data_IF_752006249543
#
_entry.id   IF_752006249543
#
_cell.length_a   1.000
_cell.length_b   1.000
_cell.length_c   1.000
_cell.angle_alpha   90.00
_cell.angle_beta   90.00
_cell.angle_gamma   90.00
#
_symmetry.space_group_name_H-M   'P 1'
#
loop_
_entity.id
_entity.type
_entity.pdbx_description
1 polymer ?
#
# COMPACT_ATOMS: atom_id res chain seq x y z
N UNK A 1 19.80 -5.35 10.53
CA UNK A 1 19.19 -6.47 10.22
C UNK A 1 18.46 -6.36 8.76
N UNK A 2 18.15 -6.62 7.90
CA UNK A 2 17.65 -6.67 6.44
C UNK A 2 16.18 -7.34 7.28
N UNK A 3 14.86 -6.75 7.66
CA UNK A 3 13.61 -7.61 7.78
C UNK A 3 13.45 -8.03 6.77
N UNK A 4 12.78 -9.64 6.84
CA UNK A 4 12.48 -10.79 5.89
C UNK A 4 11.31 -10.47 5.76
N UNK A 5 10.92 -11.00 4.52
CA UNK A 5 9.52 -10.83 3.62
C UNK A 5 8.20 -12.09 4.63
N UNK A 6 7.45 -11.38 4.80
CA UNK A 6 6.10 -11.99 5.15
C UNK A 6 5.19 -12.33 4.28
N UNK A 7 4.83 -13.69 4.13
CA UNK A 7 3.72 -14.31 3.24
C UNK A 7 2.50 -13.53 3.88
N UNK A 8 1.76 -13.24 2.83
CA UNK A 8 0.22 -13.01 2.76
C UNK A 8 -0.51 -14.43 3.12
N UNK A 9 -1.60 -14.18 3.37
CA UNK A 9 -2.25 -15.70 3.65
C UNK A 9 -3.36 -15.28 2.57
N UNK A 10 -3.23 -16.47 1.51
CA UNK A 10 -3.95 -16.19 0.09
C UNK A 10 -5.62 -16.77 0.57
N UNK A 11 -6.19 -15.64 0.38
CA UNK A 11 -7.55 -15.70 0.53
C UNK A 11 -8.65 -16.39 -0.90
N UNK A 12 -9.90 -16.58 -0.84
CA UNK A 12 -10.48 -16.68 -2.30
C UNK A 12 -10.40 -15.38 -2.84
N UNK A 13 -10.49 -14.10 -2.33
CA UNK A 13 -10.74 -12.95 -3.02
C UNK A 13 -9.17 -12.63 -3.86
N UNK A 14 -8.19 -12.90 -2.70
CA UNK A 14 -6.57 -12.65 -3.36
C UNK A 14 -6.38 -13.68 -4.38
N UNK A 15 -6.89 -14.66 -4.63
CA UNK A 15 -6.79 -16.11 -5.93
C UNK A 15 -7.79 -15.41 -7.35
N UNK A 16 -8.56 -15.07 -6.84
CA UNK A 16 -9.96 -14.51 -8.06
C UNK A 16 -9.46 -12.83 -8.67
N UNK A 17 -8.68 -12.32 -7.78
CA UNK A 17 -7.93 -10.98 -8.54
C UNK A 17 -6.28 -11.74 -9.25
N UNK A 18 -6.10 -12.83 -8.19
CA UNK A 18 -4.77 -13.43 -8.90
C UNK A 18 -5.09 -13.66 -10.51
N UNK A 19 -5.96 -14.40 -10.88
CA UNK A 19 -6.40 -15.37 -11.82
C UNK A 19 -7.11 -13.79 -12.79
N UNK A 20 -7.62 -12.75 -12.39
CA UNK A 20 -8.62 -12.24 -13.43
C UNK A 20 -6.94 -11.20 -13.70
N UNK A 21 -5.93 -10.96 -12.92
CA UNK A 21 -4.78 -10.08 -13.54
C UNK A 21 -3.92 -11.06 -14.32
N UNK A 22 -3.11 -12.09 -14.39
CA UNK A 22 -2.75 -13.19 -15.12
C UNK A 22 -3.24 -13.41 -16.36
N UNK A 23 -4.90 -13.55 -16.32
CA UNK A 23 -5.53 -13.96 -17.81
C UNK A 23 -5.80 -13.23 -18.09
N UNK A 24 -6.04 -11.90 -17.67
CA UNK A 24 -6.04 -10.46 -18.59
C UNK A 24 -4.68 -9.93 -19.19
N UNK A 25 -3.78 -10.06 -18.27
CA UNK A 25 -2.05 -9.22 -18.65
C UNK A 25 -1.66 -10.80 -19.82
N UNK A 26 -1.66 -12.01 -19.37
CA UNK A 26 -1.79 -12.96 -20.78
C UNK A 26 -1.90 -13.04 -22.30
N UNK A 27 -3.43 -12.79 -21.89
CA UNK A 27 -4.52 -12.46 -23.04
C UNK A 27 -4.48 -11.42 -23.79
N UNK A 28 -3.72 -10.08 -23.33
CA UNK A 28 -3.28 -8.82 -23.73
C UNK A 28 -1.98 -8.93 -24.82
N UNK A 29 -1.17 -9.87 -23.81
CA UNK A 29 0.56 -9.94 -24.38
C UNK A 29 0.10 -10.65 -25.46
N UNK A 30 -0.48 -12.48 -25.47
CA UNK A 30 -0.50 -13.16 -26.27
C UNK A 30 -1.20 -12.23 -27.52
N UNK A 31 -2.19 -11.60 -27.30
CA UNK A 31 -2.56 -10.79 -28.30
C UNK A 31 -1.74 -9.62 -29.20
N UNK A 32 -1.54 -8.68 -28.33
CA UNK A 32 -0.79 -7.32 -28.70
C UNK A 32 0.49 -8.45 -30.12
N UNK A 33 1.38 -9.04 -29.47
CA UNK A 33 2.55 -9.75 -29.97
C UNK A 33 2.15 -10.98 -31.22
N UNK A 34 0.75 -11.25 -31.41
CA UNK A 34 0.38 -12.41 -32.30
C UNK A 34 0.74 -13.83 -32.39
N UNK A 35 1.06 -14.04 -30.79
CA UNK A 35 1.57 -15.27 -30.90
C UNK A 35 0.78 -16.50 -31.03
N UNK A 36 1.49 -17.35 -31.39
CA UNK A 36 0.80 -19.22 -31.73
C UNK A 36 1.02 -19.46 -30.55
N UNK A 37 0.17 -20.97 -30.15
CA UNK A 37 -0.53 -21.44 -29.15
C UNK A 37 0.62 -22.18 -28.73
N UNK A 38 1.87 -22.77 -29.51
CA UNK A 38 3.36 -23.22 -29.72
C UNK A 38 4.11 -22.40 -29.00
N UNK A 39 3.83 -20.46 -28.74
CA UNK A 39 4.63 -19.68 -28.70
C UNK A 39 4.22 -18.61 -27.66
N UNK A 40 3.20 -18.90 -26.54
CA UNK A 40 2.23 -18.54 -25.79
C UNK A 40 3.41 -17.86 -24.53
N UNK A 41 2.78 -16.50 -24.60
CA UNK A 41 3.71 -16.15 -23.18
C UNK A 41 2.50 -16.58 -21.56
N UNK A 42 3.75 -17.41 -20.65
CA UNK A 42 2.86 -17.51 -19.75
C UNK A 42 3.12 -16.90 -18.56
N UNK A 43 2.18 -16.78 -17.39
CA UNK A 43 2.52 -15.86 -16.20
C UNK A 43 2.20 -16.67 -15.18
N UNK A 44 3.03 -17.00 -13.98
CA UNK A 44 2.82 -17.75 -12.97
C UNK A 44 1.85 -16.84 -12.09
N UNK A 45 0.75 -17.61 -11.13
CA UNK A 45 0.54 -16.97 -10.46
C UNK A 45 1.37 -15.61 -9.63
N UNK A 46 0.76 -14.56 -9.18
CA UNK A 46 1.80 -14.36 -7.82
C UNK A 46 1.37 -14.62 -6.99
N UNK A 47 3.06 -14.84 -5.95
CA UNK A 47 2.75 -15.01 -4.84
C UNK A 47 3.29 -13.54 -3.98
N UNK A 48 2.04 -13.27 -3.13
CA UNK A 48 2.11 -11.62 -2.37
C UNK A 48 2.78 -12.19 -1.14
N UNK A 49 3.31 -11.11 -0.44
CA UNK A 49 4.41 -10.87 0.47
C UNK A 49 4.26 -9.38 0.94
N UNK A 50 4.69 -8.97 1.90
CA UNK A 50 4.40 -7.57 3.02
C UNK A 50 5.86 -7.30 3.13
N UNK A 51 6.40 -6.55 2.90
CA UNK A 51 7.68 -5.93 2.97
C UNK A 51 7.91 -4.34 3.24
N UNK A 52 9.46 -4.19 4.17
CA UNK A 52 9.45 -2.60 3.62
C UNK A 52 9.82 -2.14 2.29
N UNK A 53 9.97 -0.94 1.49
CA UNK A 53 10.24 -1.21 0.62
C UNK A 53 11.68 -0.50 0.68
N UNK A 54 12.45 -0.54 1.60
CA UNK A 54 14.33 -0.44 1.99
C UNK A 54 14.74 -1.85 1.60
N UNK A 55 13.53 -2.88 2.59
CA UNK A 55 14.12 -4.08 1.97
C UNK A 55 14.13 -4.54 1.08
N UNK A 56 13.12 -4.24 0.27
CA UNK A 56 12.29 -5.30 -1.30
C UNK A 56 13.87 -4.35 -2.18
N UNK A 57 14.31 -2.83 -2.31
CA UNK A 57 15.39 -2.42 -2.91
C UNK A 57 16.69 -3.01 -2.50
N UNK A 58 17.00 -2.93 -1.29
CA UNK A 58 17.93 -3.80 -1.49
C UNK A 58 18.31 -5.35 -1.39
N UNK A 59 17.42 -5.91 -1.52
CA UNK A 59 17.60 -7.30 -1.52
C UNK A 59 17.36 -7.01 -3.63
N UNK A 60 16.64 -6.55 -4.03
CA UNK A 60 16.38 -6.30 -4.97
C UNK A 60 17.65 -6.34 -5.83
N UNK A 61 18.38 -7.47 -6.85
CA UNK A 61 19.75 -7.06 -7.51
C UNK A 61 19.45 -7.00 -9.01
N UNK A 62 18.34 -7.01 -9.64
CA UNK A 62 17.99 -7.10 -10.89
C UNK A 62 17.95 -5.84 -11.82
N UNK A 63 18.39 -5.86 -13.09
CA UNK A 63 18.32 -4.42 -14.01
C UNK A 63 17.07 -4.71 -14.27
N UNK A 64 15.57 -3.76 -13.73
CA UNK A 64 14.44 -3.81 -14.74
C UNK A 64 14.15 -1.98 -15.03
N UNK A 65 12.91 -2.44 -15.43
CA UNK A 65 11.78 -1.06 -15.86
C UNK A 65 11.28 -0.96 -14.60
N UNK A 66 11.05 -0.06 -14.38
CA UNK A 66 10.21 0.90 -13.10
C UNK A 66 9.33 1.25 -14.01
N UNK A 67 7.76 0.80 -14.02
CA UNK A 67 6.42 1.72 -14.69
C UNK A 67 5.69 1.92 -12.78
N UNK A 68 6.03 3.22 -13.33
CA UNK A 68 5.17 3.92 -11.89
C UNK A 68 3.48 4.18 -12.71
N UNK A 69 2.77 3.56 -11.16
CA UNK A 69 1.05 3.71 -12.15
C UNK A 69 0.82 4.35 -10.95
N UNK A 70 -0.18 5.63 -11.30
CA UNK A 70 -0.97 6.56 -10.36
C UNK A 70 -2.22 5.84 -9.90
N UNK A 71 -2.85 5.89 -8.57
CA UNK A 71 -4.12 5.63 -8.39
C UNK A 71 -4.73 7.05 -8.04
N UNK A 72 -6.12 7.26 -8.48
CA UNK A 72 -6.73 8.62 -8.23
C UNK A 72 -8.28 8.72 -7.90
N UNK A 73 -8.68 9.19 -7.23
CA UNK A 73 -10.44 9.48 -7.00
C UNK A 73 -10.10 9.18 -5.53
N UNK A 74 -10.76 8.08 -4.93
CA UNK A 74 -11.19 6.96 -3.74
C UNK A 74 -10.05 7.05 -2.94
N UNK A 75 -8.97 6.46 -3.89
CA UNK A 75 -7.55 6.57 -3.05
C UNK A 75 -6.57 7.30 -4.00
N UNK A 76 -5.86 8.21 -3.43
CA UNK A 76 -4.41 8.66 -3.66
C UNK A 76 -3.48 7.94 -3.51
N UNK A 77 -2.38 7.37 -4.43
CA UNK A 77 -1.31 6.73 -4.29
C UNK A 77 -0.62 6.50 -5.67
N UNK A 78 0.44 5.62 -5.38
CA UNK A 78 1.04 5.18 -6.47
C UNK A 78 1.78 3.71 -6.06
N UNK A 79 1.41 2.90 -6.84
CA UNK A 79 2.17 1.40 -7.39
C UNK A 79 2.83 1.70 -8.56
N UNK A 80 4.04 0.38 -8.59
CA UNK A 80 4.85 0.03 -9.18
C UNK A 80 5.41 -1.02 -9.51
N UNK A 81 5.72 -1.41 -11.44
CA UNK A 81 5.94 -2.35 -11.63
C UNK A 81 6.98 -2.72 -12.14
N UNK A 82 7.92 -3.82 -11.77
CA UNK A 82 9.09 -3.79 -12.12
C UNK A 82 9.29 -4.99 -13.22
N UNK A 83 9.86 -4.61 -14.14
CA UNK A 83 10.02 -5.64 -15.48
C UNK A 83 11.83 -5.94 -15.75
N UNK A 84 12.17 -7.31 -15.66
CA UNK A 84 13.38 -7.54 -15.85
C UNK A 84 13.58 -6.59 -17.13
N UNK A 85 14.53 -6.13 -17.43
CA UNK A 85 15.20 -5.50 -18.89
C UNK A 85 15.19 -6.22 -19.47
N UNK A 86 15.35 -7.58 -19.90
CA UNK A 86 15.80 -8.13 -20.55
C UNK A 86 13.70 -8.84 -21.45
N UNK A 87 12.98 -9.05 -20.13
CA UNK A 87 11.19 -8.67 -20.68
C UNK A 87 10.91 -7.45 -21.10
N UNK A 88 11.51 -6.14 -20.64
CA UNK A 88 11.45 -4.96 -21.47
C UNK A 88 11.55 -4.78 -23.02
N UNK A 89 12.94 -5.13 -23.49
CA UNK A 89 14.01 -5.18 -24.56
C UNK A 89 13.16 -6.01 -25.39
N UNK A 90 12.67 -7.28 -24.53
CA UNK A 90 11.92 -8.57 -25.86
C UNK A 90 10.91 -8.05 -25.94
N UNK A 91 9.82 -7.53 -25.21
CA UNK A 91 8.12 -7.27 -24.94
C UNK A 91 8.66 -6.41 -26.43
N UNK A 92 9.41 -4.77 -25.86
CA UNK A 92 9.30 -3.37 -26.92
C UNK A 92 9.44 -4.16 -28.19
N UNK A 93 10.88 -4.77 -28.19
CA UNK A 93 11.28 -5.15 -29.68
C UNK A 93 10.24 -6.13 -30.34
N UNK A 94 9.55 -7.03 -30.22
CA UNK A 94 8.41 -7.89 -30.62
C UNK A 94 7.61 -6.91 -30.99
N UNK A 95 6.74 -6.45 -30.14
CA UNK A 95 5.63 -4.68 -30.42
C UNK A 95 6.20 -4.38 -32.07
N UNK A 96 7.37 -3.90 -32.41
CA UNK A 96 7.72 -3.35 -33.46
C UNK A 96 8.51 -4.58 -34.31
N UNK A 97 7.92 -5.88 -34.00
CA UNK A 97 8.07 -6.46 -35.31
C UNK A 97 9.51 -6.92 -35.41
N UNK A 98 10.73 -6.49 -34.92
CA UNK A 98 12.12 -7.03 -35.07
C UNK A 98 12.02 -8.09 -34.93
N UNK A 99 13.46 -8.97 -35.94
CA UNK A 99 13.72 -10.05 -36.47
C UNK A 99 14.42 -10.76 -35.18
N UNK A 100 14.13 -12.22 -34.64
CA UNK A 100 14.57 -12.59 -33.35
C UNK A 100 16.41 -12.31 -33.26
N UNK A 101 17.04 -12.45 -34.40
CA UNK A 101 18.51 -11.88 -34.54
C UNK A 101 18.77 -10.64 -33.67
N UNK A 102 17.85 -9.83 -34.36
CA UNK A 102 18.32 -8.44 -34.10
C UNK A 102 17.94 -8.68 -32.23
N UNK A 103 17.12 -8.70 -31.91
CA UNK A 103 16.63 -9.13 -30.72
C UNK A 103 17.56 -9.63 -29.78
N UNK A 104 18.23 -10.60 -30.15
CA UNK A 104 19.33 -10.97 -29.16
C UNK A 104 20.46 -10.24 -29.43
N UNK A 105 20.75 -9.73 -30.27
CA UNK A 105 22.30 -8.36 -30.45
C UNK A 105 21.68 -7.62 -29.39
N UNK A 106 20.34 -7.39 -29.48
CA UNK A 106 19.78 -5.59 -28.69
C UNK A 106 19.83 -6.15 -27.02
N UNK A 107 19.85 -7.72 -26.69
CA UNK A 107 19.99 -8.51 -25.20
C UNK A 107 21.80 -8.47 -25.15
N UNK A 108 22.28 -8.78 -26.20
CA UNK A 108 23.66 -8.88 -25.58
C UNK A 108 24.35 -7.65 -25.14
N UNK A 109 23.99 -6.13 -25.78
CA UNK A 109 24.76 -5.29 -25.40
C UNK A 109 23.45 -4.72 -24.56
N UNK A 110 22.07 -5.08 -23.84
CA UNK A 110 21.75 -3.96 -23.10
C UNK A 110 21.38 -3.52 -23.18
N UNK A 111 21.26 -3.15 -24.70
CA UNK A 111 20.36 -2.00 -25.38
C UNK A 111 18.81 -1.77 -25.28
N UNK A 112 18.26 -1.14 -24.48
CA UNK A 112 16.86 -0.36 -24.28
C UNK A 112 16.52 0.85 -24.87
N UNK A 113 16.50 0.99 -26.07
CA UNK A 113 16.66 2.59 -26.57
C UNK A 113 15.17 3.28 -26.84
N UNK A 114 15.38 4.21 -26.97
CA UNK A 114 14.09 5.39 -27.23
C UNK A 114 12.92 4.89 -27.55
N UNK A 115 13.03 4.13 -29.11
CA UNK A 115 11.96 3.48 -29.49
C UNK A 115 11.39 1.57 -28.81
N UNK A 116 12.33 1.58 -28.21
CA UNK A 116 12.10 -0.03 -27.05
C UNK A 116 11.34 0.88 -25.56
N UNK A 117 11.55 1.73 -25.58
CA UNK A 117 10.58 2.42 -23.99
C UNK A 117 9.61 2.93 -24.70
N UNK A 118 9.34 3.32 -25.85
CA UNK A 118 7.92 3.49 -26.64
C UNK A 118 6.85 2.93 -26.66
N UNK A 119 7.28 1.36 -27.57
CA UNK A 119 6.62 0.32 -28.12
C UNK A 119 6.72 -0.68 -26.72
N UNK A 120 7.23 -0.45 -25.75
CA UNK A 120 6.93 -1.04 -24.35
C UNK A 120 5.98 0.08 -23.00
N UNK A 121 6.05 1.46 -23.29
CA UNK A 121 5.22 2.57 -23.34
C UNK A 121 3.99 1.98 -23.37
N UNK A 122 3.42 1.71 -24.69
CA UNK A 122 2.29 1.42 -25.21
C UNK A 122 1.39 -0.60 -24.25
N UNK A 123 2.75 -1.27 -24.49
CA UNK A 123 2.16 -2.10 -23.69
C UNK A 123 2.05 -2.03 -22.42
N UNK A 124 3.23 -1.39 -21.36
CA UNK A 124 2.60 -0.98 -20.23
C UNK A 124 1.10 -0.32 -19.99
N UNK A 125 0.85 0.58 -20.92
CA UNK A 125 -0.49 1.30 -20.42
C UNK A 125 -2.03 0.24 -20.67
N UNK A 126 -1.56 -0.64 -21.50
CA UNK A 126 -2.10 -1.70 -22.24
C UNK A 126 -2.53 -2.70 -20.56
N UNK A 127 -1.55 -3.11 -20.18
CA UNK A 127 -1.35 -4.00 -18.84
C UNK A 127 -1.76 -3.00 -17.80
N UNK A 128 -1.70 -1.35 -17.72
CA UNK A 128 -2.03 -0.60 -16.48
C UNK A 128 -3.70 -0.77 -16.92
N UNK A 129 -4.46 -0.57 -17.89
CA UNK A 129 -6.00 -0.87 -18.34
C UNK A 129 -6.28 -1.99 -17.57
N UNK A 130 -5.64 -3.29 -18.04
CA UNK A 130 -5.71 -4.48 -17.12
C UNK A 130 -6.45 -4.70 -15.63
N UNK A 131 -5.31 -3.93 -15.37
CA UNK A 131 -5.30 -4.24 -13.77
C UNK A 131 -6.19 -2.99 -13.15
N UNK A 132 -6.34 -1.81 -13.85
CA UNK A 132 -7.19 -1.07 -13.31
C UNK A 132 -8.68 -1.22 -13.61
N UNK A 133 -9.17 -2.26 -14.77
CA UNK A 133 -10.27 -2.66 -14.45
C UNK A 133 -10.77 -3.81 -13.79
N UNK A 134 -9.60 -4.99 -13.65
CA UNK A 134 -9.27 -5.91 -12.29
C UNK A 134 -10.14 -5.52 -11.08
N UNK A 135 -9.25 -4.34 -10.65
CA UNK A 135 -9.68 -3.34 -9.65
C UNK A 135 -11.40 -3.05 -9.29
N UNK A 136 -11.33 -2.18 -10.44
CA UNK A 136 -12.95 -1.87 -10.50
C UNK A 136 -13.39 -2.74 -10.21
N UNK A 137 -13.46 -3.93 -10.65
CA UNK A 137 -14.41 -5.06 -10.19
C UNK A 137 -14.40 -5.70 -9.19
N UNK A 138 -13.27 -5.62 -8.30
CA UNK A 138 -13.09 -5.95 -6.94
C UNK A 138 -13.71 -4.95 -5.64
N UNK A 139 -13.22 -3.56 -6.08
CA UNK A 139 -13.36 -2.93 -5.08
C UNK A 139 -14.73 -1.90 -5.37
N UNK A 140 -15.31 -1.21 -4.19
CA UNK A 140 -16.63 -0.68 -4.05
C UNK A 140 -16.13 1.09 -4.24
N UNK A 141 -15.04 1.12 -4.29
CA UNK A 141 -14.68 2.53 -4.57
C UNK A 141 -14.55 3.18 -5.56
N UNK A 142 -14.63 4.13 -5.98
CA UNK A 142 -13.86 4.94 -7.41
C UNK A 142 -12.88 5.01 -7.40
N UNK A 143 -12.55 4.16 -7.99
CA UNK A 143 -10.56 4.31 -8.43
C UNK A 143 -10.11 3.76 -9.50
N UNK A 144 -9.08 4.83 -10.13
CA UNK A 144 -8.72 4.79 -11.42
C UNK A 144 -7.36 4.74 -11.61
N UNK A 145 -7.08 3.98 -12.21
CA UNK A 145 -5.40 3.77 -12.07
C UNK A 145 -4.74 4.53 -14.21
N UNK A 146 -3.71 5.04 -13.78
CA UNK A 146 -3.31 5.83 -14.72
C UNK A 146 -1.79 5.64 -14.99
N UNK A 147 -0.96 4.90 -16.03
CA UNK A 147 0.49 4.69 -16.12
C UNK A 147 1.07 6.49 -16.06
N UNK A 148 2.28 6.39 -15.34
CA UNK A 148 3.53 7.57 -15.91
C UNK A 148 4.48 6.78 -17.15
N UNK A 149 4.27 7.86 -17.73
CA UNK A 149 5.23 7.64 -19.04
C UNK A 149 6.82 7.66 -18.94
N UNK A 150 7.05 8.18 -17.54
CA UNK A 150 8.42 8.55 -17.11
C UNK A 150 9.30 7.00 -16.74
N UNK A 151 9.49 6.04 -18.14
CA UNK A 151 10.35 4.79 -17.28
C UNK A 151 11.40 5.05 -17.10
N UNK A 152 11.92 4.24 -15.78
CA UNK A 152 13.20 4.20 -15.54
C UNK A 152 13.95 2.99 -15.25
N UNK A 153 14.98 2.94 -15.75
CA UNK A 153 15.86 1.63 -15.70
C UNK A 153 16.36 1.22 -14.26
N UNK A 154 15.82 0.70 -13.08
CA UNK A 154 16.57 0.17 -11.78
C UNK A 154 17.99 -0.54 -11.95
N UNK A 155 18.77 -0.28 -11.51
CA UNK A 155 18.78 0.33 -10.45
C UNK A 155 19.31 2.32 -11.12
N UNK A 156 18.66 3.18 -10.95
CA UNK A 156 18.74 4.56 -11.44
C UNK A 156 19.19 5.58 -9.97
N UNK A 157 19.84 6.86 -9.73
CA UNK A 157 19.82 7.43 -8.62
C UNK A 157 19.05 7.87 -8.48
N UNK A 158 17.80 8.12 -8.99
CA UNK A 158 16.49 8.84 -8.68
C UNK A 158 15.65 7.60 -8.07
N UNK A 159 15.87 6.92 -7.95
CA UNK A 159 14.94 5.81 -7.65
C UNK A 159 15.47 4.80 -6.18
N UNK A 160 14.79 5.98 -5.14
CA UNK A 160 15.54 5.37 -3.78
C UNK A 160 14.27 5.08 -2.93
N UNK A 161 14.46 4.58 -1.99
CA UNK A 161 13.39 4.40 -0.68
C UNK A 161 12.51 5.31 -0.93
N UNK A 162 12.81 6.74 -0.40
CA UNK A 162 12.52 8.26 -0.68
C UNK A 162 11.31 8.60 -1.43
N UNK A 163 11.88 7.77 -2.51
CA UNK A 163 11.15 8.36 -3.88
C UNK A 163 9.65 7.66 -4.30
N UNK A 164 9.61 6.46 -3.19
CA UNK A 164 8.07 6.03 -3.40
C UNK A 164 7.24 6.53 -2.33
N UNK A 165 5.97 6.88 -2.66
CA UNK A 165 5.19 7.90 -2.05
C UNK A 165 4.49 7.71 -0.57
N UNK A 166 4.42 6.29 -0.43
CA UNK A 166 3.69 5.74 0.81
C UNK A 166 5.09 4.78 2.18
N UNK A 167 4.92 6.29 3.04
CA UNK A 167 5.27 5.52 4.33
C UNK A 167 5.34 4.38 5.06
N UNK A 168 4.24 3.20 4.57
CA UNK A 168 3.77 2.05 5.27
C UNK A 168 4.52 0.47 4.03
N UNK A 169 4.18 -0.25 4.75
CA UNK A 169 5.23 -1.49 4.20
C UNK A 169 4.41 -1.72 2.84
N UNK A 170 4.81 -2.21 1.80
CA UNK A 170 4.61 -2.82 0.44
C UNK A 170 3.86 -4.63 0.47
N UNK A 171 2.89 -4.22 -0.34
CA UNK A 171 2.80 -5.80 -0.75
C UNK A 171 3.20 -5.79 -2.01
N UNK A 172 4.28 -6.56 -1.96
CA UNK A 172 4.94 -7.28 -3.49
C UNK A 172 4.37 -8.67 -3.59
N UNK A 173 3.66 -8.16 -5.19
CA UNK A 173 3.33 -9.69 -5.81
C UNK A 173 4.58 -9.88 -7.09
N UNK A 174 4.99 -11.20 -6.77
CA UNK A 174 6.18 -11.84 -7.29
C UNK A 174 5.02 -12.78 -8.58
N UNK A 175 5.83 -12.55 -9.66
CA UNK A 175 4.88 -13.19 -11.00
C UNK A 175 6.52 -14.18 -11.65
N UNK A 176 6.75 -15.19 -12.22
CA UNK A 176 7.22 -15.57 -13.25
C UNK A 176 6.54 -15.12 -14.90
N UNK A 177 6.94 -14.45 -15.22
CA UNK A 177 7.00 -14.18 -17.03
C UNK A 177 7.39 -15.01 -17.83
N UNK A 178 7.17 -15.97 -18.55
CA UNK A 178 8.27 -16.81 -19.62
C UNK A 178 7.33 -16.33 -20.80
N UNK A 179 8.42 -16.05 -21.40
CA UNK A 179 8.24 -15.83 -22.71
C UNK A 179 9.55 -16.74 -23.90
N UNK A 180 8.77 -17.22 -24.67
CA UNK A 180 8.99 -18.24 -25.59
C UNK A 180 10.46 -18.01 -25.95
N UNK A 181 11.64 -18.40 -26.61
CA UNK A 181 12.86 -18.40 -27.01
C UNK A 181 13.87 -17.71 -25.60
N UNK A 182 13.06 -16.76 -24.72
CA UNK A 182 13.85 -15.94 -24.09
C UNK A 182 13.85 -16.37 -22.74
N UNK A 183 12.88 -17.31 -22.08
CA UNK A 183 13.14 -17.78 -21.11
C UNK A 183 11.82 -17.16 -19.79
N UNK A 184 12.27 -17.29 -18.43
CA UNK A 184 11.60 -16.92 -16.98
C UNK A 184 11.90 -16.17 -16.77
N UNK A 185 11.24 -14.62 -16.55
CA UNK A 185 11.97 -13.48 -15.70
C UNK A 185 11.35 -13.08 -14.66
N UNK A 186 11.25 -12.57 -13.82
CA UNK A 186 10.75 -12.09 -12.76
C UNK A 186 9.40 -10.74 -13.19
N UNK A 187 8.00 -10.56 -12.94
CA UNK A 187 7.27 -9.67 -13.04
C UNK A 187 7.17 -9.12 -11.66
N UNK A 188 7.39 -8.10 -11.19
CA UNK A 188 6.99 -8.14 -9.70
C UNK A 188 6.02 -6.50 -9.58
N UNK A 189 4.88 -6.50 -8.95
CA UNK A 189 4.18 -5.49 -8.66
C UNK A 189 4.15 -5.06 -7.32
N UNK A 190 4.18 -3.82 -7.12
CA UNK A 190 4.60 -3.34 -5.77
C UNK A 190 3.57 -2.45 -5.46
N UNK A 191 2.94 -2.50 -4.42
CA UNK A 191 2.01 -1.45 -3.87
C UNK A 191 1.72 -1.10 -2.07
N UNK A 192 1.07 -0.47 -1.86
CA UNK A 192 1.34 0.49 -0.26
C UNK A 192 -0.28 -0.63 0.22
N UNK A 193 0.62 -1.28 1.30
CA UNK A 193 -0.66 -2.68 2.02
C UNK A 193 -2.14 -2.02 2.24
N UNK A 194 -2.10 -0.56 2.26
CA UNK A 194 -3.95 0.23 2.61
C UNK A 194 -4.26 0.08 0.89
N UNK A 195 -3.68 0.54 -0.08
CA UNK A 195 -3.98 -0.04 -1.10
C UNK A 195 -4.56 -1.18 -1.69
N UNK A 196 -3.64 -1.94 -1.52
CA UNK A 196 -4.36 -3.29 -1.82
C UNK A 196 -5.94 -3.49 -1.04
N UNK A 197 -5.50 -3.73 0.34
CA UNK A 197 -6.47 -3.96 1.05
C UNK A 197 -7.98 -2.87 0.64
N UNK A 198 -7.86 -1.71 0.27
CA UNK A 198 -8.97 -1.00 -0.15
C UNK A 198 -9.38 -1.92 -1.57
N UNK A 199 -8.59 -2.26 -2.40
CA UNK A 199 -9.00 -2.68 -3.59
C UNK A 199 -9.54 -4.04 -3.88
N UNK A 200 -9.30 -4.74 -3.02
CA UNK A 200 -9.88 -6.10 -3.19
C UNK A 200 -11.01 -6.25 -1.66
N UNK A 201 -11.52 -4.83 -1.09
CA UNK A 201 -12.44 -4.61 0.32
C UNK A 201 -12.47 -6.06 1.01
N UNK A 202 -10.76 -6.20 1.65
CA UNK A 202 -10.06 -7.14 2.48
C UNK A 202 -9.20 -6.49 3.75
N UNK A 203 -9.64 -6.93 5.08
CA UNK A 203 -8.12 -7.35 5.30
C UNK A 203 -6.96 -8.10 5.19
N UNK A 204 -5.74 -7.89 5.13
CA UNK A 204 -4.33 -8.62 4.64
C UNK A 204 -4.31 -9.23 5.91
N UNK A 205 -4.23 -10.77 6.19
CA UNK A 205 -3.64 -11.28 7.04
C UNK A 205 -2.56 -11.96 6.83
N UNK A 206 -1.24 -12.31 7.86
CA UNK A 206 -0.26 -12.92 7.19
C UNK A 206 0.17 -13.60 7.91
N UNK A 207 1.48 -14.90 7.22
CA UNK A 207 1.15 -16.03 7.73
C UNK A 207 2.71 -15.53 9.48
N UNK A 208 2.01 -15.94 10.46
CA UNK A 208 3.06 -16.43 11.76
C UNK A 208 2.54 -14.68 11.97
N UNK A 209 2.22 -13.96 11.92
CA UNK A 209 2.09 -12.96 12.33
C UNK A 209 0.67 -12.17 12.73
N UNK A 210 0.37 -12.01 13.89
CA UNK A 210 -1.18 -10.91 13.74
C UNK A 210 -0.59 -9.91 14.87
N UNK A 211 -0.95 -9.13 13.69
CA UNK A 211 -0.62 -7.67 13.86
C UNK A 211 -1.28 -6.92 14.83
N UNK A 212 -1.37 -5.97 15.92
CA UNK A 212 -1.56 -5.44 17.10
C UNK A 212 -2.59 -4.20 15.68
N UNK A 213 -3.91 -3.88 16.72
CA UNK A 213 -4.61 -3.08 16.33
C UNK A 213 -4.34 -1.76 17.03
N UNK A 214 -4.40 -0.70 16.62
CA UNK A 214 -4.50 0.95 16.63
C UNK A 214 -5.44 1.30 16.44
N UNK A 215 -6.64 2.24 17.19
CA UNK A 215 -7.51 2.95 16.68
C UNK A 215 -7.20 4.40 16.52
N UNK A 216 -7.84 4.96 15.38
CA UNK A 216 -7.44 6.06 15.50
C UNK A 216 -8.80 7.30 15.04
N UNK A 217 -9.15 8.00 16.06
CA UNK A 217 -10.40 9.02 15.64
C UNK A 217 -9.76 10.16 15.45
N UNK A 218 -10.01 10.71 13.95
CA UNK A 218 -9.78 12.20 13.71
C UNK A 218 -10.97 12.56 12.74
N UNK A 219 -11.57 13.46 13.15
CA UNK A 219 -12.92 14.51 11.96
C UNK A 219 -11.83 15.14 10.80
N UNK A 220 -10.38 14.98 10.45
CA UNK A 220 -9.77 15.14 9.65
C UNK A 220 -9.04 14.09 9.03
N UNK A 221 -9.71 14.09 7.60
CA UNK A 221 -9.49 12.68 6.52
C UNK A 221 -7.76 12.80 6.54
N UNK A 222 -6.86 13.52 6.36
CA UNK A 222 -5.33 14.20 5.89
C UNK A 222 -5.00 13.44 7.28
N UNK A 223 -5.38 13.85 8.42
CA UNK A 223 -5.02 13.39 9.74
C UNK A 223 -4.90 11.30 9.96
N UNK A 224 -5.95 11.33 9.29
CA UNK A 224 -6.35 9.71 9.25
C UNK A 224 -5.95 8.96 7.93
N UNK A 225 -5.02 9.39 7.05
CA UNK A 225 -4.22 8.92 6.33
C UNK A 225 -2.94 8.92 6.54
N UNK A 226 -2.75 10.19 7.00
CA UNK A 226 -1.26 10.47 7.48
C UNK A 226 -0.94 9.50 8.93
N UNK A 227 -1.82 8.96 9.85
CA UNK A 227 -1.46 8.38 10.25
C UNK A 227 -1.60 6.55 10.01
N UNK A 228 -2.37 6.29 8.77
CA UNK A 228 -2.47 4.64 8.28
C UNK A 228 -1.08 4.68 7.68
N UNK A 229 -0.50 5.50 6.93
CA UNK A 229 0.37 5.22 6.20
C UNK A 229 2.14 4.99 7.43
N UNK A 230 2.11 6.17 8.29
CA UNK A 230 2.93 6.25 9.24
C UNK A 230 3.26 4.60 10.38
N UNK A 231 1.73 4.11 10.75
CA UNK A 231 2.07 3.42 11.62
C UNK A 231 1.49 1.90 11.12
N UNK A 232 0.95 2.02 9.90
CA UNK A 232 0.74 0.61 9.28
C UNK A 232 2.09 -0.34 9.31
N UNK A 233 1.68 -1.39 9.75
CA UNK A 233 3.66 -2.42 9.28
C UNK A 233 2.62 -3.75 9.46
N UNK A 234 3.76 -5.09 9.19
CA UNK A 234 3.59 -6.22 10.00
C UNK A 234 2.80 -6.57 11.06
N UNK A 235 3.41 -5.73 11.85
CA UNK A 235 3.34 -5.90 13.44
C UNK A 235 1.90 -4.98 14.03
N UNK A 236 1.54 -3.97 13.33
CA UNK A 236 0.41 -2.99 13.57
C UNK A 236 -0.27 -2.71 12.53
N UNK A 237 -2.04 -2.82 12.92
CA UNK A 237 -2.98 -2.59 11.70
C UNK A 237 -3.62 -1.13 12.60
N UNK A 238 -3.62 0.28 11.43
CA UNK A 238 -4.47 1.09 11.67
C UNK A 238 -5.69 1.05 11.53
N UNK A 239 -6.43 1.23 12.59
CA UNK A 239 -8.12 1.17 12.12
C UNK A 239 -8.61 2.87 12.36
N UNK A 240 -8.77 3.23 11.49
CA UNK A 240 -9.16 5.11 11.21
C UNK A 240 -10.94 4.86 11.25
N UNK A 241 -11.48 5.69 12.48
CA UNK A 241 -12.88 5.58 12.46
C UNK A 241 -13.29 7.28 12.78
N UNK A 242 -14.18 7.53 12.03
CA UNK A 242 -14.50 9.31 11.78
C UNK A 242 -15.70 9.77 12.60
N UNK A 243 -16.54 8.69 12.84
CA UNK A 243 -17.58 9.10 13.51
C UNK A 243 -17.29 8.39 15.22
N UNK A 244 -17.95 9.28 16.07
CA UNK A 244 -17.44 9.36 17.56
C UNK A 244 -18.21 7.91 18.05
N UNK A 245 -19.11 7.51 17.33
CA UNK A 245 -19.62 6.21 17.71
C UNK A 245 -19.46 4.95 17.73
N UNK A 246 -18.86 5.12 16.38
CA UNK A 246 -17.96 3.90 15.83
C UNK A 246 -16.73 3.57 16.09
N UNK A 247 -16.03 5.21 17.13
CA UNK A 247 -14.83 4.73 17.70
C UNK A 247 -14.97 3.77 19.24
N UNK A 248 -15.76 4.00 19.88
CA UNK A 248 -16.26 3.17 20.71
C UNK A 248 -16.62 1.62 20.38
N UNK A 249 -17.44 1.61 19.37
CA UNK A 249 -17.53 0.24 18.70
C UNK A 249 -15.96 -0.76 18.56
N UNK A 250 -15.11 -0.15 17.74
CA UNK A 250 -14.12 -0.58 17.56
C UNK A 250 -13.38 -0.52 18.82
N UNK A 251 -13.67 0.06 19.69
CA UNK A 251 -12.47 -0.30 20.67
C UNK A 251 -12.99 -1.29 21.46
N UNK A 252 -14.43 -1.62 21.26
CA UNK A 252 -15.32 -3.17 22.43
C UNK A 252 -14.99 -4.43 21.27
N UNK A 253 -15.23 -4.06 19.87
CA UNK A 253 -14.79 -5.41 19.21
C UNK A 253 -13.46 -6.24 18.94
N UNK A 254 -12.27 -5.38 19.08
CA UNK A 254 -10.96 -5.20 18.91
C UNK A 254 -10.00 -5.46 20.10
N UNK A 255 -8.95 -6.62 19.39
CA UNK A 255 -8.06 -6.80 20.22
C UNK A 255 -6.88 -5.32 20.13
N UNK A 256 -7.25 -4.07 20.91
CA UNK A 256 -6.57 -2.71 20.42
C UNK A 256 -5.67 -3.08 21.36
N UNK A 257 -4.06 -2.52 21.24
CA UNK A 257 -3.33 -2.07 21.73
C UNK A 257 -3.40 -0.67 22.22
N UNK A 258 -3.79 0.27 21.35
CA UNK A 258 -3.95 1.39 21.71
C UNK A 258 -4.71 2.64 21.15
N UNK A 259 -5.30 3.66 21.47
CA UNK A 259 -6.06 4.04 20.72
C UNK A 259 -5.69 6.14 20.77
N UNK A 260 -5.30 6.54 19.57
CA UNK A 260 -5.34 8.22 18.97
C UNK A 260 -6.97 8.96 19.31
N UNK A 261 -6.41 9.77 19.66
CA UNK A 261 -7.89 10.85 19.51
C UNK A 261 -8.00 11.86 19.10
N UNK A 262 -7.80 12.56 18.03
CA UNK A 262 -7.68 13.94 17.64
C UNK A 262 -8.93 14.36 17.79
N UNK A 263 -9.02 15.33 18.59
CA UNK A 263 -10.44 15.86 19.06
C UNK A 263 -10.77 17.67 17.84
N UNK A 264 -11.62 17.48 17.45
CA UNK A 264 -12.12 18.83 16.54
C UNK A 264 -12.34 19.80 17.72
N UNK A 265 -12.05 21.00 16.78
CA UNK A 265 -12.29 22.51 17.96
C UNK A 265 -13.85 22.35 18.50
N UNK A 266 -13.57 22.86 20.08
CA UNK A 266 -14.37 22.48 20.95
C UNK A 266 -14.72 23.82 21.15
N UNK A 267 -15.45 24.10 21.65
CA UNK A 267 -15.97 25.71 23.01
C UNK A 267 -16.21 25.90 23.92
N UNK A 268 -16.04 25.56 25.02
CA UNK A 268 -16.60 26.25 26.26
C UNK A 268 -17.41 27.29 26.60
N UNK A 269 -18.28 27.24 27.07
CA UNK A 269 -19.04 25.99 27.63
C UNK A 269 -19.57 25.05 26.51
N UNK A 270 -19.42 23.56 26.63
CA UNK A 270 -19.40 22.66 25.82
C UNK A 270 -21.06 22.31 25.41
N UNK A 271 -21.08 21.82 24.07
CA UNK A 271 -22.48 21.55 23.29
C UNK A 271 -22.64 20.53 24.31
N UNK A 272 -24.30 20.13 23.90
CA UNK A 272 -25.10 19.05 24.89
C UNK A 272 -24.05 17.79 24.17
N UNK A 273 -23.92 17.50 22.90
CA UNK A 273 -23.29 16.55 21.90
C UNK A 273 -21.60 16.32 22.68
N UNK A 274 -20.87 17.41 22.44
CA UNK A 274 -19.79 17.29 23.39
C UNK A 274 -19.52 16.86 25.00
N UNK A 275 -20.64 17.29 25.23
CA UNK A 275 -20.55 17.09 26.49
C UNK A 275 -21.23 15.61 26.67
N UNK A 276 -21.69 14.97 25.84
CA UNK A 276 -21.96 13.64 26.10
C UNK A 276 -20.54 12.43 25.60
N UNK A 277 -20.09 12.97 24.34
CA UNK A 277 -19.09 12.64 24.05
C UNK A 277 -17.93 12.25 24.74
N UNK A 278 -18.01 13.21 25.66
CA UNK A 278 -16.46 13.45 26.85
C UNK A 278 -16.97 12.48 27.93
N UNK A 279 -18.46 12.55 28.49
CA UNK A 279 -18.62 11.70 29.17
C UNK A 279 -18.40 10.22 29.04
N UNK A 280 -18.90 9.68 27.65
CA UNK A 280 -18.30 8.37 27.36
C UNK A 280 -17.40 8.26 27.03
N UNK A 281 -16.38 8.92 26.82
CA UNK A 281 -14.93 8.61 26.85
C UNK A 281 -14.33 8.36 27.79
N UNK A 282 -14.79 9.51 28.95
CA UNK A 282 -14.23 9.38 30.34
C UNK A 282 -14.94 8.22 31.25
N UNK A 283 -16.03 7.56 30.68
CA UNK A 283 -16.90 6.87 32.13
C UNK A 283 -16.34 5.18 30.59
N UNK A 284 -15.78 5.42 29.80
CA UNK A 284 -15.65 3.69 28.90
C UNK A 284 -14.32 2.74 29.84
N UNK A 285 -14.88 2.09 30.53
CA UNK A 285 -14.18 1.01 30.90
C UNK A 285 -13.10 0.15 30.07
N UNK A 286 -13.40 0.24 29.10
CA UNK A 286 -12.28 -0.49 28.25
C UNK A 286 -11.33 0.31 27.60
N UNK A 287 -11.32 1.43 27.34
CA UNK A 287 -10.48 2.77 27.03
C UNK A 287 -9.63 2.84 28.66
N UNK A 288 -10.04 2.87 29.69
CA UNK A 288 -9.69 3.30 30.71
C UNK A 288 -8.06 2.29 31.11
N UNK A 289 -8.50 0.93 30.21
CA UNK A 289 -7.46 0.22 30.49
C UNK A 289 -6.45 0.20 29.60
N UNK A 290 -6.97 1.06 27.97
CA UNK A 290 -6.16 1.06 27.04
C UNK A 290 -5.35 2.13 27.26
N UNK A 291 -3.64 2.25 26.70
CA UNK A 291 -3.14 3.57 26.04
C UNK A 291 -3.69 4.05 25.26
N UNK A 292 -4.03 5.31 25.69
CA UNK A 292 -4.61 6.18 24.82
C UNK A 292 -4.08 7.42 24.84
N UNK A 293 -3.91 8.72 23.66
CA UNK A 293 -3.26 9.70 23.48
C UNK A 293 -4.90 10.48 23.10
N UNK A 294 -5.16 11.62 23.51
CA UNK A 294 -6.04 12.86 23.56
C UNK A 294 -5.36 13.83 22.91
N UNK A 295 -5.39 13.83 21.64
CA UNK A 295 -4.66 15.33 21.01
C UNK A 295 -6.11 17.10 20.78
N UNK A 296 -5.44 17.77 21.08
CA UNK A 296 -6.28 19.02 20.62
C UNK A 296 -5.60 20.15 20.37
N UNK A 297 -5.02 19.95 19.11
CA UNK A 297 -3.69 20.73 18.75
C UNK A 297 -4.27 22.31 18.93
N UNK A 298 -5.27 22.94 18.92
CA UNK A 298 -5.55 24.32 18.92
C UNK A 298 -6.25 24.71 20.69
N UNK A 299 -6.17 23.90 21.44
CA UNK A 299 -6.56 24.12 23.08
C UNK A 299 -5.42 24.93 23.42
N UNK A 300 -6.02 26.16 24.42
CA UNK A 300 -5.02 26.77 25.37
C UNK A 300 -5.32 25.52 26.48
N UNK A 301 -4.39 25.85 27.13
CA UNK A 301 -3.78 25.31 28.31
C UNK A 301 -5.17 25.55 29.16
N UNK A 302 -6.09 26.09 29.78
CA UNK A 302 -7.09 26.35 30.58
C UNK A 302 -8.07 25.10 29.57
N UNK A 303 -8.06 25.12 28.58
CA UNK A 303 -9.49 24.37 28.02
C UNK A 303 -9.03 22.86 28.30
N UNK A 304 -7.68 22.72 28.01
CA UNK A 304 -7.11 21.10 28.13
C UNK A 304 -7.11 20.64 29.98
N UNK A 305 -7.09 21.79 30.74
CA UNK A 305 -7.25 21.40 32.30
C UNK A 305 -8.84 21.14 32.50
N UNK A 306 -9.84 21.96 31.73
CA UNK A 306 -11.09 21.23 31.94
C UNK A 306 -11.63 19.95 31.41
N UNK A 307 -10.85 19.62 30.31
CA UNK A 307 -10.76 18.11 29.88
C UNK A 307 -10.23 17.25 30.82
N UNK A 308 -9.11 17.56 31.10
CA UNK A 308 -8.90 16.95 32.26
C UNK A 308 -9.17 16.83 33.33
N UNK A 309 -10.12 17.73 34.18
CA UNK A 309 -11.37 18.09 35.23
C UNK A 309 -12.24 16.79 34.52
N UNK A 310 -12.39 16.65 33.55
CA UNK A 310 -13.79 15.45 32.55
C UNK A 310 -13.23 14.29 32.89
N UNK A 311 -12.01 13.71 33.31
CA UNK A 311 -11.46 12.48 33.70
C UNK A 311 -10.60 12.48 32.51
N UNK A 312 -10.49 13.02 31.44
CA UNK A 312 -9.70 12.60 30.70
C UNK A 312 -8.41 13.06 30.70
N UNK A 313 -7.22 12.52 31.83
CA UNK A 313 -6.24 12.87 32.44
C UNK A 313 -5.09 12.68 31.38
N UNK A 314 -5.39 12.18 30.15
CA UNK A 314 -3.88 12.42 28.82
C UNK A 314 -4.10 13.15 27.56
N UNK A 315 -5.03 14.38 27.99
CA UNK A 315 -5.31 15.55 26.60
C UNK A 315 -4.46 16.42 27.09
N UNK A 316 -3.61 16.73 25.57
CA UNK A 316 -2.75 17.44 24.91
C UNK A 316 -2.72 18.16 24.04
N UNK A 317 -2.14 19.47 23.87
CA UNK A 317 -1.79 20.10 22.96
C UNK A 317 -1.04 19.63 21.76
N UNK A 318 -0.06 18.80 21.79
CA UNK A 318 0.72 17.71 21.02
C UNK A 318 -0.57 17.93 19.75
N UNK A 319 0.17 17.83 18.73
CA UNK A 319 -1.06 17.26 17.54
C UNK A 319 -0.69 15.73 17.52
N UNK A 320 -1.79 14.96 17.20
CA UNK A 320 -2.00 13.38 17.08
C UNK A 320 -0.80 13.04 16.33
N UNK A 321 -1.07 13.62 14.92
CA UNK A 321 0.37 13.16 13.70
C UNK A 321 1.76 13.15 14.63
N UNK A 322 2.22 14.14 15.43
CA UNK A 322 3.87 14.23 16.06
C UNK A 322 3.71 13.64 17.57
N UNK A 323 2.86 13.36 18.49
CA UNK A 323 2.83 12.91 19.76
C UNK A 323 2.41 11.45 19.65
N UNK A 324 1.52 11.12 19.03
CA UNK A 324 0.53 9.75 18.78
C UNK A 324 1.61 8.53 17.99
N UNK A 325 2.22 9.60 16.73
CA UNK A 325 2.92 8.57 15.79
C UNK A 325 4.41 8.26 16.80
N UNK A 326 4.65 9.32 17.41
CA UNK A 326 6.72 8.66 18.24
C UNK A 326 5.80 7.80 19.50
N UNK A 327 4.63 8.28 20.22
CA UNK A 327 4.18 6.92 21.09
C UNK A 327 3.76 6.09 20.68
N UNK A 328 3.74 5.57 19.96
CA UNK A 328 2.90 4.23 18.99
C UNK A 328 4.03 3.64 18.22
N UNK A 329 5.29 4.17 17.79
CA UNK A 329 6.38 3.66 17.70
C UNK A 329 6.74 2.78 18.96
N UNK A 330 6.68 3.28 19.71
CA UNK A 330 7.52 2.78 21.15
C UNK A 330 6.79 0.88 21.05
N UNK A 331 5.44 1.58 21.39
CA UNK A 331 4.73 -0.19 21.06
C UNK A 331 5.23 -0.69 20.30
N UNK A 332 5.29 -0.34 19.19
CA UNK A 332 5.75 -1.22 17.56
C UNK A 332 7.03 -1.58 17.92
N UNK A 333 7.81 -1.29 18.34
CA UNK A 333 9.08 -1.37 18.42
C UNK A 333 9.15 -2.93 19.97
N UNK A 334 8.42 -2.58 20.47
CA UNK A 334 8.20 -3.43 22.22
C UNK A 334 7.86 -4.85 21.11
N UNK A 335 6.63 -4.56 20.50
CA UNK A 335 6.20 -5.99 19.91
C UNK A 335 7.31 -6.51 19.07
N UNK A 336 8.36 -5.80 18.02
CA UNK A 336 8.71 -6.39 17.36
C UNK A 336 10.08 -7.37 17.68
N UNK A 337 10.50 -7.37 19.45
CA UNK A 337 11.24 -7.75 20.29
C UNK A 337 10.97 -9.07 20.98
N UNK A 338 9.24 -8.75 21.57
CA UNK A 338 8.83 -10.32 21.72
C UNK A 338 8.50 -11.43 20.60
#
# INVERSE_FOLDING_TARGET
MTEKPVRIVVTEKIRGFNERVVNGIEHALNFMLSTSEENRIEITAFEPFLMPVEAYLAAYKRQSVLVKIHSDKDYKGELYWFFELKSAVVLGAQMRMMLPATIDEKLNSNSFDAADQDAFGELGNQLCGILDRAFRTLTRKDIHLRMDFDKKVYPHESIQPASFKNEEEYVVLIANLKIPRYGSQKLTLLLPRSLYEVMLNLEVSLEGIVPRKLIVYSPQEAVRETMQAKLNSRYTKVICVEEADELFTAIDQSDVAAVGIDLKPVSFPLSHQDTIFFKRLASNRTLAKLPYFLSWEKASEEEVKQIIALGLNRATTVPLRLGFAHWAQAFIKAAREA
#
